data_IF_316074040207
#
_entry.id   IF_316074040207
#
_cell.length_a   1.000
_cell.length_b   1.000
_cell.length_c   1.000
_cell.angle_alpha   90.00
_cell.angle_beta   90.00
_cell.angle_gamma   90.00
#
_symmetry.space_group_name_H-M   'P 1'
#
loop_
_entity.id
_entity.type
_entity.pdbx_description
1 polymer ?
#
# COMPACT_ATOMS: atom_id res chain seq x y z
N UNK A 1 25.55 -18.05 26.86
CA UNK A 1 24.47 -17.77 26.87
C UNK A 1 24.74 -16.12 26.79
N UNK A 2 23.74 -15.54 25.92
CA UNK A 2 23.59 -14.51 25.92
C UNK A 2 23.33 -13.97 26.98
N UNK A 3 24.34 -12.21 27.77
CA UNK A 3 23.92 -11.72 28.98
C UNK A 3 22.56 -11.55 29.15
N UNK A 4 22.16 -12.01 29.88
CA UNK A 4 20.46 -11.25 30.21
C UNK A 4 20.46 -9.63 30.61
N UNK A 5 19.68 -9.13 30.55
CA UNK A 5 19.45 -7.52 30.30
C UNK A 5 19.69 -7.02 32.07
N UNK A 6 20.51 -6.52 32.99
CA UNK A 6 20.37 -6.55 34.21
C UNK A 6 19.15 -5.72 34.99
N UNK A 7 18.43 -5.04 34.23
CA UNK A 7 16.86 -4.37 34.39
C UNK A 7 16.22 -5.33 34.41
N UNK A 8 16.27 -6.93 33.96
CA UNK A 8 15.51 -8.12 34.73
C UNK A 8 15.60 -8.93 35.55
N UNK A 9 15.02 -9.16 36.20
CA UNK A 9 15.13 -10.06 37.61
C UNK A 9 14.69 -11.81 36.75
N UNK A 10 13.96 -12.09 36.03
CA UNK A 10 14.05 -13.62 34.87
C UNK A 10 13.47 -12.90 33.68
N UNK A 11 13.44 -14.35 33.14
CA UNK A 11 13.04 -13.82 31.69
C UNK A 11 14.00 -15.11 31.14
N UNK A 12 12.98 -15.99 30.37
CA UNK A 12 13.34 -16.74 28.92
C UNK A 12 14.11 -16.37 27.88
N UNK A 13 15.15 -16.92 27.27
CA UNK A 13 15.26 -16.23 25.33
C UNK A 13 14.36 -16.99 24.96
N UNK A 14 14.00 -16.36 23.91
CA UNK A 14 12.85 -16.73 22.51
C UNK A 14 13.39 -18.10 22.04
N UNK A 15 12.61 -18.79 21.07
CA UNK A 15 12.97 -20.26 21.08
C UNK A 15 11.99 -20.58 19.55
N UNK A 16 12.53 -20.81 18.76
CA UNK A 16 12.21 -21.58 17.69
C UNK A 16 11.33 -22.70 18.25
N UNK A 17 11.60 -23.65 18.98
CA UNK A 17 10.45 -24.52 19.64
C UNK A 17 10.12 -23.93 21.26
N UNK A 18 9.28 -23.46 21.00
CA UNK A 18 8.69 -23.08 22.66
C UNK A 18 8.20 -23.92 23.59
N UNK A 19 8.41 -23.79 24.74
CA UNK A 19 8.00 -24.92 25.84
C UNK A 19 6.61 -24.21 26.61
N UNK A 20 5.77 -23.54 25.84
CA UNK A 20 4.89 -22.84 26.63
C UNK A 20 3.78 -23.62 26.95
N UNK A 21 3.04 -23.68 27.42
CA UNK A 21 1.55 -24.23 27.75
C UNK A 21 0.75 -23.69 26.78
N UNK A 22 -0.34 -24.86 26.32
CA UNK A 22 -1.35 -24.45 25.09
C UNK A 22 -2.51 -23.23 25.30
N UNK A 23 -2.37 -23.12 26.32
CA UNK A 23 -3.52 -21.89 26.84
C UNK A 23 -2.26 -20.68 26.29
N UNK A 24 -1.41 -20.61 26.11
CA UNK A 24 -0.33 -19.14 25.88
C UNK A 24 0.03 -19.14 24.44
N UNK A 25 -0.92 -18.80 23.86
CA UNK A 25 -0.48 -18.74 22.37
C UNK A 25 0.07 -17.71 21.63
N UNK A 26 -0.05 -16.79 22.61
CA UNK A 26 0.65 -15.06 22.01
C UNK A 26 2.02 -15.52 22.31
N UNK A 27 2.10 -15.73 23.65
CA UNK A 27 3.67 -16.20 23.89
C UNK A 27 4.18 -17.06 22.98
N UNK A 28 3.91 -18.00 22.72
CA UNK A 28 4.45 -18.98 21.67
C UNK A 28 4.76 -18.42 20.51
N UNK A 29 3.97 -17.27 19.98
CA UNK A 29 3.90 -17.09 18.97
C UNK A 29 4.83 -15.73 18.87
N UNK A 30 4.75 -15.10 19.51
CA UNK A 30 6.24 -13.82 20.19
C UNK A 30 7.23 -14.77 20.39
N UNK A 31 7.14 -15.74 20.76
CA UNK A 31 8.61 -16.33 21.15
C UNK A 31 9.26 -17.38 19.64
N UNK A 32 8.54 -17.50 18.97
CA UNK A 32 8.27 -17.57 17.16
C UNK A 32 9.19 -16.92 16.98
N UNK A 33 8.44 -15.67 16.90
CA UNK A 33 8.60 -14.52 15.80
C UNK A 33 10.18 -13.78 16.48
N UNK A 34 10.43 -13.85 17.13
CA UNK A 34 11.60 -13.16 18.15
C UNK A 34 12.90 -13.79 17.76
N UNK A 35 12.63 -15.22 18.48
CA UNK A 35 13.62 -16.15 17.49
C UNK A 35 14.09 -16.44 16.34
N UNK A 36 13.16 -15.49 15.33
CA UNK A 36 13.36 -16.10 13.95
C UNK A 36 14.17 -15.25 13.36
N UNK A 37 13.28 -13.46 14.20
CA UNK A 37 14.43 -12.25 13.61
C UNK A 37 15.96 -12.60 14.10
N UNK A 38 16.18 -13.20 15.39
CA UNK A 38 17.44 -13.31 16.08
C UNK A 38 18.33 -14.21 14.86
N UNK A 39 17.49 -15.54 14.42
CA UNK A 39 18.52 -16.22 13.63
C UNK A 39 18.78 -15.83 12.42
N UNK A 40 17.64 -14.82 11.98
CA UNK A 40 17.79 -14.55 10.58
C UNK A 40 17.85 -13.11 9.79
N UNK A 41 19.23 -12.94 10.35
CA UNK A 41 19.44 -11.30 10.15
C UNK A 41 19.38 -10.35 8.82
N UNK A 42 19.11 -10.70 7.82
CA UNK A 42 18.42 -9.94 6.67
C UNK A 42 16.31 -9.83 7.19
N UNK A 43 15.96 -10.97 7.90
CA UNK A 43 14.58 -10.25 8.10
C UNK A 43 14.46 -9.45 9.65
N UNK A 44 15.58 -10.08 10.74
CA UNK A 44 15.36 -8.61 11.69
C UNK A 44 15.78 -7.60 11.05
N UNK A 45 16.69 -6.78 10.03
CA UNK A 45 17.21 -6.07 9.21
C UNK A 45 15.44 -5.41 9.01
N UNK A 46 14.75 -6.10 7.60
CA UNK A 46 13.51 -5.56 7.10
C UNK A 46 12.74 -5.36 7.66
N UNK A 47 12.21 -6.14 9.62
CA UNK A 47 11.82 -5.46 10.72
C UNK A 47 11.96 -4.23 11.35
N UNK A 48 13.09 -3.79 11.76
CA UNK A 48 13.42 -3.29 12.92
C UNK A 48 14.24 -1.69 11.69
N UNK A 49 13.99 -1.87 10.73
CA UNK A 49 14.14 -1.09 9.54
C UNK A 49 12.50 0.14 9.88
N UNK A 50 11.59 -0.91 9.65
CA UNK A 50 10.23 -0.24 9.97
C UNK A 50 9.83 0.52 11.14
N UNK A 51 10.74 -0.01 12.12
CA UNK A 51 10.71 0.96 13.61
C UNK A 51 11.52 1.71 13.71
N UNK A 52 11.97 2.38 12.21
CA UNK A 52 13.22 3.81 12.39
C UNK A 52 15.23 3.21 12.76
N UNK A 53 15.00 1.71 13.13
CA UNK A 53 15.99 1.02 13.45
C UNK A 53 17.20 0.89 12.64
N UNK A 54 18.52 0.87 12.90
CA UNK A 54 19.45 0.55 11.91
C UNK A 54 19.87 -0.59 11.95
N UNK A 55 20.24 -1.65 11.24
CA UNK A 55 21.05 -2.49 11.37
C UNK A 55 22.32 -2.45 10.60
N UNK A 56 23.50 -2.76 11.23
CA UNK A 56 24.85 -2.62 10.99
C UNK A 56 25.38 -4.00 11.07
N UNK A 57 26.62 -3.71 10.58
CA UNK A 57 27.71 -5.64 10.78
C UNK A 57 27.75 -5.33 12.38
N UNK A 58 28.00 -4.47 12.94
CA UNK A 58 28.13 -4.82 14.60
C UNK A 58 26.85 -4.77 15.83
N UNK A 59 25.98 -4.79 14.83
CA UNK A 59 24.29 -5.22 15.87
C UNK A 59 24.46 -6.16 15.81
N UNK A 60 23.76 -6.20 17.55
CA UNK A 60 23.03 -7.71 17.95
C UNK A 60 21.13 -7.52 17.98
N UNK A 61 20.91 -8.74 18.12
CA UNK A 61 19.30 -8.36 18.67
C UNK A 61 18.91 -10.00 19.66
N UNK A 62 18.56 -9.41 20.82
CA UNK A 62 18.02 -10.56 21.43
C UNK A 62 16.70 -10.38 21.65
N UNK A 63 15.78 -11.37 21.80
CA UNK A 63 14.54 -11.73 22.20
C UNK A 63 14.38 -12.31 23.26
N UNK A 64 13.47 -11.90 24.39
CA UNK A 64 13.41 -12.89 25.54
C UNK A 64 11.87 -12.45 25.68
N UNK A 65 11.37 -13.50 26.24
CA UNK A 65 9.74 -14.09 26.68
C UNK A 65 9.57 -14.59 28.03
N UNK A 66 8.51 -14.08 28.42
CA UNK A 66 7.97 -14.04 29.99
C UNK A 66 8.73 -13.82 30.84
N UNK A 67 8.90 -12.41 30.96
CA UNK A 67 9.83 -11.16 31.47
C UNK A 67 9.38 -10.89 32.73
N UNK A 68 10.42 -10.31 33.89
CA UNK A 68 9.90 -10.05 34.63
C UNK A 68 10.81 -9.00 35.13
N UNK A 69 10.82 -7.57 35.20
CA UNK A 69 11.32 -6.63 35.76
C UNK A 69 11.66 -6.26 37.22
N UNK A 70 13.05 -6.11 37.28
CA UNK A 70 13.46 -5.88 38.73
C UNK A 70 12.97 -4.85 39.62
N UNK A 71 12.57 -3.85 38.50
CA UNK A 71 11.58 -2.54 38.95
C UNK A 71 10.19 -2.11 38.48
N UNK A 72 9.46 -3.80 39.23
CA UNK A 72 7.78 -3.27 38.29
C UNK A 72 7.01 -1.95 39.60
N UNK A 73 7.42 -1.67 40.39
CA UNK A 73 6.70 -0.80 41.02
C UNK A 73 4.89 -1.53 41.47
N UNK A 74 3.94 -0.46 41.39
CA UNK A 74 2.91 -1.20 41.47
C UNK A 74 2.36 -2.15 40.07
N UNK A 75 3.09 -2.57 39.08
CA UNK A 75 2.99 -3.07 38.17
C UNK A 75 3.36 -4.73 38.13
N UNK A 76 3.40 -4.99 39.72
CA UNK A 76 3.91 -6.55 39.94
C UNK A 76 3.23 -7.67 39.05
N UNK A 77 2.04 -7.70 38.73
CA UNK A 77 1.41 -8.61 38.01
C UNK A 77 1.64 -8.63 36.57
N UNK A 78 2.33 -7.44 35.69
CA UNK A 78 1.93 -7.27 34.58
C UNK A 78 3.13 -7.72 33.54
N UNK A 79 2.81 -8.58 32.92
CA UNK A 79 4.13 -9.52 32.41
C UNK A 79 3.64 -9.59 30.99
N UNK A 80 4.43 -8.36 30.03
CA UNK A 80 4.37 -8.51 28.66
C UNK A 80 4.44 -9.99 28.02
N UNK A 81 3.98 -9.87 26.51
CA UNK A 81 4.60 -11.52 26.23
C UNK A 81 6.44 -11.68 25.46
N UNK A 82 6.47 -10.05 25.61
CA UNK A 82 8.08 -10.95 25.21
C UNK A 82 8.75 -9.15 25.02
N UNK A 83 10.46 -9.10 24.90
CA UNK A 83 11.11 -8.21 25.18
C UNK A 83 12.34 -8.10 23.91
N UNK A 84 12.07 -7.11 22.65
CA UNK A 84 13.45 -7.27 22.25
C UNK A 84 14.42 -6.14 22.49
N UNK A 85 15.78 -6.48 22.53
CA UNK A 85 16.75 -5.54 22.99
C UNK A 85 17.76 -5.67 21.87
N UNK A 86 17.79 -4.37 21.18
CA UNK A 86 18.80 -4.23 19.92
C UNK A 86 19.93 -3.43 20.38
N UNK A 87 21.13 -3.62 19.98
CA UNK A 87 22.55 -2.72 20.24
C UNK A 87 22.35 -2.98 18.49
N UNK A 88 22.74 -1.35 18.56
CA UNK A 88 23.02 -0.62 16.96
C UNK A 88 24.32 -0.62 16.59
N UNK A 89 24.78 -1.07 18.12
CA UNK A 89 26.44 -0.63 18.24
C UNK A 89 26.50 0.80 18.65
N UNK A 90 27.79 0.92 18.77
CA UNK A 90 28.78 2.05 19.69
C UNK A 90 28.18 2.96 21.23
N UNK A 91 27.47 1.48 21.57
CA UNK A 91 26.71 2.15 23.14
C UNK A 91 25.36 2.25 23.07
N UNK A 92 25.00 2.01 21.36
CA UNK A 92 23.56 2.46 21.55
C UNK A 92 22.36 1.40 21.58
N UNK A 93 22.01 0.84 23.10
CA UNK A 93 20.79 0.11 22.68
C UNK A 93 19.88 0.64 23.09
N UNK A 94 19.04 -0.10 21.88
CA UNK A 94 17.67 0.39 21.94
C UNK A 94 16.14 -1.09 22.27
N UNK A 95 15.50 -0.85 23.32
CA UNK A 95 14.90 -2.13 24.60
C UNK A 95 13.50 -1.34 23.73
N UNK A 96 12.53 -2.77 23.67
CA UNK A 96 11.02 -2.70 23.18
C UNK A 96 10.55 -3.96 23.47
N UNK A 97 9.54 -3.27 24.42
CA UNK A 97 8.62 -4.35 25.19
C UNK A 97 7.33 -4.83 23.72
N UNK A 98 6.94 -6.11 23.78
CA UNK A 98 6.14 -6.66 23.29
C UNK A 98 5.08 -7.26 23.37
N UNK A 99 4.04 -6.51 22.51
CA UNK A 99 2.43 -7.26 23.33
C UNK A 99 2.04 -7.62 22.24
N UNK A 100 1.14 -8.92 22.35
CA UNK A 100 0.52 -9.83 21.17
C UNK A 100 -0.78 -10.28 21.20
N UNK A 101 -1.62 -10.41 20.41
CA UNK A 101 -3.60 -10.76 20.39
C UNK A 101 -3.27 -11.14 19.15
N UNK A 102 -3.67 -12.76 19.31
CA UNK A 102 -4.59 -13.88 18.42
C UNK A 102 -5.51 -13.45 18.11
N UNK A 103 -6.06 -14.26 17.17
CA UNK A 103 -7.56 -14.58 16.76
C UNK A 103 -8.41 -12.99 16.90
N UNK A 104 -9.35 -13.23 17.31
CA UNK A 104 -10.72 -11.96 17.68
C UNK A 104 -10.16 -10.91 18.83
N UNK A 105 -9.15 -11.45 19.69
CA UNK A 105 -8.47 -10.46 20.68
C UNK A 105 -7.97 -9.24 20.09
N UNK A 106 -8.26 -8.15 20.63
CA UNK A 106 -7.85 -6.57 20.54
C UNK A 106 -6.82 -6.03 21.68
N UNK A 107 -6.49 -5.00 21.15
CA UNK A 107 -5.43 -4.42 21.80
C UNK A 107 -5.86 -3.36 22.54
N UNK A 108 -5.71 -3.28 24.07
CA UNK A 108 -6.79 -2.43 25.16
C UNK A 108 -5.74 -1.65 25.22
N UNK A 109 -6.54 -0.46 25.34
CA UNK A 109 -6.05 1.18 25.73
C UNK A 109 -5.22 1.00 27.09
N UNK A 110 -5.80 0.45 28.27
CA UNK A 110 -5.39 0.18 29.88
C UNK A 110 -4.33 -0.76 29.72
N UNK A 111 -4.02 -1.83 28.99
CA UNK A 111 -2.90 -3.14 29.06
C UNK A 111 -1.92 -1.72 28.11
N UNK A 112 -1.93 -1.03 27.28
CA UNK A 112 -1.04 -0.39 26.65
C UNK A 112 -0.62 0.70 27.49
N UNK A 113 -1.05 1.10 28.40
CA UNK A 113 -0.99 2.53 28.94
C UNK A 113 -0.54 2.15 30.63
N UNK A 114 -0.40 0.65 31.04
CA UNK A 114 0.16 0.19 32.14
C UNK A 114 1.78 -0.39 31.62
N UNK A 115 1.65 -0.88 30.45
CA UNK A 115 2.83 -1.01 29.31
C UNK A 115 3.89 0.30 29.66
N UNK A 116 3.47 1.21 28.98
CA UNK A 116 3.96 2.54 28.62
C UNK A 116 4.72 2.83 29.83
N UNK A 117 4.16 2.56 31.15
CA UNK A 117 4.23 3.03 32.38
C UNK A 117 6.05 2.46 32.95
N UNK A 118 5.25 0.92 32.70
CA UNK A 118 6.82 -0.15 33.42
C UNK A 118 7.56 -0.21 32.44
N UNK A 119 7.02 0.25 30.47
CA UNK A 119 8.94 1.00 30.36
C UNK A 119 9.66 2.14 30.65
N UNK A 120 8.73 3.29 30.98
CA UNK A 120 9.52 3.97 31.47
C UNK A 120 10.38 4.06 32.67
N UNK A 121 9.90 2.88 33.97
CA UNK A 121 10.54 2.62 35.24
C UNK A 121 11.96 2.03 34.75
N UNK A 122 11.77 1.36 33.62
CA UNK A 122 13.48 0.31 33.18
C UNK A 122 13.74 1.03 32.14
N UNK A 123 13.40 2.34 32.29
CA UNK A 123 14.34 2.86 30.73
C UNK A 123 13.85 2.24 29.70
N UNK A 124 13.22 1.71 29.16
CA UNK A 124 12.93 1.25 28.16
C UNK A 124 12.30 2.03 26.98
N UNK A 125 12.31 2.71 26.28
CA UNK A 125 11.95 3.49 25.04
C UNK A 125 10.91 3.97 23.98
N UNK A 126 10.66 2.20 23.89
CA UNK A 126 9.59 1.46 22.85
C UNK A 126 9.02 0.53 22.99
N UNK A 127 7.33 0.44 22.42
CA UNK A 127 6.41 -0.45 22.87
C UNK A 127 6.18 -0.93 21.66
N UNK A 128 5.63 -2.43 21.05
CA UNK A 128 5.68 -3.04 19.89
C UNK A 128 4.42 -3.35 20.53
N UNK A 129 3.14 -3.26 19.66
CA UNK A 129 1.45 -4.50 19.47
C UNK A 129 2.05 -4.66 18.78
N UNK A 130 1.36 -6.26 18.41
CA UNK A 130 0.86 -6.87 17.47
C UNK A 130 -0.30 -7.99 17.35
N UNK A 131 -1.21 -7.37 16.34
CA UNK A 131 -2.58 -8.10 16.32
C UNK A 131 -2.87 -8.74 14.98
N UNK A 132 -4.06 -8.88 14.79
CA UNK A 132 -4.88 -9.34 13.34
C UNK A 132 -5.12 -7.87 13.44
N UNK A 133 -5.44 -6.97 13.61
CA UNK A 133 -5.61 -5.21 13.18
C UNK A 133 -5.09 -4.61 12.76
N UNK A 134 -5.19 -3.91 11.85
CA UNK A 134 -4.54 -3.22 10.72
C UNK A 134 -4.64 -1.64 10.62
N UNK A 135 -2.94 -1.18 10.32
CA UNK A 135 -2.70 0.26 10.68
C UNK A 135 -1.56 0.31 9.54
N UNK A 136 -2.18 1.71 8.99
CA UNK A 136 -1.21 2.43 7.64
C UNK A 136 0.52 2.22 7.84
N UNK A 137 0.86 3.00 9.31
CA UNK A 137 2.46 2.46 9.00
C UNK A 137 2.26 2.06 10.62
N UNK A 138 3.80 1.37 10.37
CA UNK A 138 4.05 0.76 12.23
C UNK A 138 4.12 2.01 12.93
N UNK A 139 4.11 3.19 12.82
CA UNK A 139 4.35 4.24 14.06
C UNK A 139 2.74 4.68 14.23
N UNK A 140 1.96 4.00 13.83
CA UNK A 140 0.34 4.45 14.17
C UNK A 140 -0.20 2.74 14.96
N UNK A 141 -1.45 3.30 15.75
CA UNK A 141 -1.74 2.61 16.72
C UNK A 141 -3.64 2.06 16.11
N UNK A 142 -3.69 0.69 16.29
CA UNK A 142 -5.17 0.62 16.48
C UNK A 142 -5.77 0.99 17.25
N UNK A 143 -5.25 1.97 18.43
CA UNK A 143 -5.79 2.08 19.53
C UNK A 143 -5.58 3.42 20.03
N UNK A 144 -6.49 4.25 20.15
CA UNK A 144 -6.38 6.10 20.53
C UNK A 144 -6.13 5.82 21.89
N UNK A 145 -4.98 6.89 22.04
CA UNK A 145 -4.38 6.54 23.37
C UNK A 145 -3.58 8.21 23.84
N UNK A 146 -4.05 9.01 24.65
CA UNK A 146 -3.66 10.40 25.13
C UNK A 146 -2.06 10.54 25.04
N UNK A 147 -1.42 11.38 23.91
CA UNK A 147 -0.10 11.35 23.91
C UNK A 147 0.89 11.83 25.34
N UNK A 148 0.55 11.76 26.20
CA UNK A 148 0.41 12.31 27.48
C UNK A 148 1.38 10.57 28.30
N UNK A 149 0.41 9.54 27.83
CA UNK A 149 0.36 8.23 28.21
C UNK A 149 2.09 7.85 27.89
N UNK A 150 1.71 8.17 26.37
CA UNK A 150 3.10 7.30 25.54
C UNK A 150 4.26 8.64 25.72
N UNK A 151 4.71 9.54 26.78
CA UNK A 151 5.54 10.49 26.93
C UNK A 151 6.91 9.38 27.28
N UNK A 152 8.34 9.71 26.62
CA UNK A 152 9.09 8.84 26.72
C UNK A 152 9.05 7.61 26.19
N UNK A 153 8.07 7.04 25.31
CA UNK A 153 7.99 6.06 24.78
C UNK A 153 7.45 5.78 23.47
N UNK A 154 8.02 5.44 22.27
CA UNK A 154 7.53 5.24 21.15
C UNK A 154 6.62 3.70 21.41
N UNK A 155 5.33 4.71 20.52
CA UNK A 155 4.12 3.36 20.43
C UNK A 155 4.47 3.05 18.95
N UNK A 156 4.66 1.15 18.37
CA UNK A 156 4.86 1.19 17.39
C UNK A 156 3.03 -0.45 17.40
N UNK A 157 2.83 -0.63 16.17
CA UNK A 157 2.07 -1.54 15.66
C UNK A 157 2.59 -2.58 14.62
N UNK A 158 2.61 -3.85 14.49
CA UNK A 158 2.42 -4.76 13.53
C UNK A 158 1.11 -5.68 13.48
N UNK A 159 0.43 -5.56 12.57
CA UNK A 159 -0.39 -6.41 11.87
C UNK A 159 0.58 -8.09 11.63
N UNK A 160 -0.03 -9.15 12.36
CA UNK A 160 0.15 -10.49 12.28
C UNK A 160 0.34 -10.64 10.69
N UNK A 161 -0.51 -10.44 9.55
CA UNK A 161 -0.06 -10.48 8.49
C UNK A 161 0.75 -9.69 7.67
N UNK A 162 1.16 -8.52 8.58
CA UNK A 162 2.72 -7.57 7.65
C UNK A 162 3.96 -8.51 8.08
N UNK A 163 3.64 -9.26 9.20
CA UNK A 163 5.00 -9.66 9.31
C UNK A 163 5.34 -11.01 8.51
N UNK A 164 4.29 -12.10 8.22
CA UNK A 164 4.13 -12.66 7.09
C UNK A 164 4.34 -12.49 5.45
N UNK A 165 3.60 -11.24 4.87
CA UNK A 165 4.21 -10.86 4.50
C UNK A 165 5.73 -10.21 4.10
N UNK A 166 6.11 -9.62 4.68
CA UNK A 166 7.28 -9.15 4.86
C UNK A 166 8.63 -10.60 4.96
N UNK A 167 8.13 -11.31 5.36
CA UNK A 167 9.22 -12.51 5.43
C UNK A 167 8.59 -13.43 4.07
N UNK A 168 7.28 -13.86 3.45
CA UNK A 168 7.56 -13.97 2.22
C UNK A 168 8.03 -13.24 1.25
N UNK A 169 7.98 -11.71 1.10
CA UNK A 169 8.47 -10.86 0.45
C UNK A 169 10.40 -11.28 0.09
N UNK A 170 10.77 -11.60 1.36
CA UNK A 170 12.23 -11.71 1.58
C UNK A 170 12.78 -13.05 1.14
N UNK A 171 12.02 -14.23 1.35
CA UNK A 171 11.86 -15.63 1.01
C UNK A 171 12.13 -15.44 -0.58
N UNK A 172 11.96 -14.47 -1.23
CA UNK A 172 12.08 -14.31 -2.92
C UNK A 172 12.96 -13.44 -3.17
N UNK A 173 13.68 -12.55 -2.61
CA UNK A 173 14.63 -11.83 -3.05
C UNK A 173 16.35 -12.01 -3.31
N UNK A 174 16.28 -13.82 -2.46
CA UNK A 174 17.80 -14.63 -2.38
C UNK A 174 18.21 -13.76 -2.03
N UNK A 175 18.32 -12.98 -0.67
CA UNK A 175 19.41 -12.81 0.45
C UNK A 175 19.87 -13.19 1.13
N UNK A 176 19.36 -14.72 1.72
CA UNK A 176 20.15 -15.04 2.49
C UNK A 176 21.53 -15.66 2.02
N UNK A 177 22.71 -15.60 3.13
CA UNK A 177 23.77 -16.25 2.95
C UNK A 177 24.05 -17.44 3.43
N UNK A 178 23.20 -17.89 4.20
CA UNK A 178 23.07 -19.13 4.78
C UNK A 178 21.94 -20.17 4.49
N UNK A 179 21.65 -21.41 3.85
CA UNK A 179 20.65 -22.21 3.42
C UNK A 179 19.48 -22.41 5.06
N UNK A 180 20.15 -22.51 5.62
CA UNK A 180 19.39 -22.67 7.37
C UNK A 180 18.85 -21.33 7.92
N UNK A 181 19.50 -20.49 6.91
CA UNK A 181 18.31 -18.95 7.54
C UNK A 181 17.00 -18.72 6.36
N UNK A 182 16.76 -19.21 5.37
CA UNK A 182 15.79 -19.29 4.30
C UNK A 182 15.05 -20.71 5.08
N UNK A 183 15.28 -21.51 5.29
CA UNK A 183 14.77 -22.95 6.58
C UNK A 183 13.84 -22.43 7.43
N UNK A 184 15.01 -21.60 8.12
CA UNK A 184 14.32 -20.76 9.62
C UNK A 184 12.92 -19.80 9.29
N UNK A 185 13.12 -19.29 8.28
CA UNK A 185 11.82 -18.14 7.73
C UNK A 185 10.95 -18.93 7.25
N UNK A 186 11.18 -20.14 6.26
CA UNK A 186 10.01 -20.51 5.67
C UNK A 186 9.00 -21.22 6.76
N UNK A 187 9.78 -22.09 7.50
CA UNK A 187 9.10 -23.02 8.91
C UNK A 187 8.25 -21.49 9.39
N UNK A 188 8.71 -20.33 9.79
CA UNK A 188 8.18 -19.71 10.54
C UNK A 188 7.01 -18.88 9.71
N UNK A 189 6.82 -18.98 8.39
CA UNK A 189 5.95 -18.56 7.27
C UNK A 189 4.76 -19.82 7.60
N UNK A 190 5.71 -21.08 7.55
CA UNK A 190 4.52 -22.17 7.59
C UNK A 190 3.72 -22.23 9.04
N UNK A 191 4.21 -21.59 10.18
CA UNK A 191 3.72 -21.90 11.30
C UNK A 191 2.80 -20.84 11.53
N UNK A 192 2.91 -19.45 11.01
CA UNK A 192 1.27 -18.44 11.20
C UNK A 192 0.32 -18.47 9.77
N UNK A 193 0.74 -19.24 8.96
CA UNK A 193 -0.17 -19.88 7.82
C UNK A 193 -0.83 -20.56 8.00
N UNK A 194 -0.68 -21.60 8.97
CA UNK A 194 -1.46 -22.59 9.79
C UNK A 194 -2.64 -22.14 10.19
N UNK A 195 -3.80 -22.61 9.75
CA UNK A 195 -5.39 -21.78 10.40
C UNK A 195 -5.71 -22.43 12.00
N UNK A 196 -5.00 -22.72 12.71
CA UNK A 196 -4.66 -23.03 13.90
C UNK A 196 -3.89 -21.60 14.46
N UNK A 197 -2.93 -21.06 14.08
CA UNK A 197 -2.51 -20.03 15.25
C UNK A 197 -3.73 -18.79 14.75
N UNK A 198 -4.72 -18.59 13.69
CA UNK A 198 -5.83 -17.90 13.34
C UNK A 198 -5.46 -16.46 13.50
N UNK A 199 -3.86 -16.42 12.70
CA UNK A 199 -3.48 -15.40 11.96
C UNK A 199 -4.33 -14.98 10.89
N UNK A 200 -5.43 -13.84 11.06
CA UNK A 200 -5.98 -13.43 9.39
C UNK A 200 -5.26 -12.45 8.58
N UNK A 201 -6.43 -12.07 7.90
CA UNK A 201 -7.00 -11.02 6.99
C UNK A 201 -7.87 -10.21 7.70
N UNK A 202 -8.14 -8.98 7.27
CA UNK A 202 -9.25 -8.55 7.60
C UNK A 202 -10.41 -9.19 6.88
N UNK A 203 -11.80 -9.44 7.19
CA UNK A 203 -12.53 -10.20 6.52
C UNK A 203 -14.00 -9.90 7.12
N UNK A 204 -13.92 -8.62 7.42
CA UNK A 204 -15.62 -7.68 7.27
C UNK A 204 -15.50 -5.92 8.00
N UNK A 205 -16.10 -5.65 7.07
CA UNK A 205 -16.26 -4.14 7.84
C UNK A 205 -17.49 -4.11 9.15
N UNK A 206 -17.31 -3.01 9.94
CA UNK A 206 -17.88 -2.87 10.93
C UNK A 206 -19.17 -3.21 11.13
N UNK A 207 -19.47 -3.30 12.51
CA UNK A 207 -21.14 -3.41 12.86
C UNK A 207 -22.45 -2.69 11.61
N UNK A 208 -22.14 -1.24 12.04
CA UNK A 208 -22.79 -0.25 11.27
C UNK A 208 -22.70 -0.76 9.95
N UNK A 209 -21.89 -0.89 9.16
CA UNK A 209 -21.64 -0.82 8.08
C UNK A 209 -23.12 -0.93 6.78
N UNK A 210 -23.81 -2.01 7.23
CA UNK A 210 -24.87 -2.03 6.43
C UNK A 210 -26.07 -1.21 6.76
N UNK A 211 -26.08 -0.11 8.24
CA UNK A 211 -27.08 1.30 8.75
C UNK A 211 -26.00 2.28 7.63
N UNK A 212 -25.29 2.43 8.13
CA UNK A 212 -24.79 4.05 7.32
C UNK A 212 -24.56 3.47 5.75
N UNK A 213 -24.60 2.38 4.90
CA UNK A 213 -25.19 2.42 3.90
C UNK A 213 -26.59 2.73 3.24
N UNK A 214 -27.41 2.30 3.95
CA UNK A 214 -28.91 2.21 4.51
C UNK A 214 -29.38 3.67 4.33
N UNK A 215 -28.50 4.73 5.18
CA UNK A 215 -28.87 5.65 5.13
C UNK A 215 -27.74 6.42 3.95
N UNK A 216 -26.93 6.33 3.40
CA UNK A 216 -26.73 6.80 2.38
C UNK A 216 -27.18 6.48 0.77
N UNK A 217 -27.99 6.06 1.10
CA UNK A 217 -28.59 5.15 -0.05
C UNK A 217 -30.72 6.06 0.14
N UNK A 218 -30.76 5.98 0.97
CA UNK A 218 -32.28 7.10 1.12
C UNK A 218 -31.77 8.70 0.96
N UNK A 219 -30.54 8.51 1.19
CA UNK A 219 -30.07 10.72 1.18
C UNK A 219 -30.31 11.15 2.28
N UNK A 220 -29.98 10.59 3.56
CA UNK A 220 -30.23 11.06 4.63
C UNK A 220 -28.41 11.76 5.02
N UNK A 221 -28.75 13.31 5.75
CA UNK A 221 -27.24 13.28 5.77
C UNK A 221 -26.60 12.86 7.04
N UNK A 222 -25.12 12.43 6.74
CA UNK A 222 -24.13 12.05 7.34
C UNK A 222 -23.58 12.75 8.06
N UNK A 223 -23.24 12.61 9.58
CA UNK A 223 -22.50 13.41 10.58
C UNK A 223 -21.07 13.18 10.74
N UNK A 224 -20.36 14.28 10.47
CA UNK A 224 -18.78 13.84 10.89
C UNK A 224 -18.69 13.91 12.48
N UNK A 225 -19.70 14.05 13.23
CA UNK A 225 -19.28 13.61 14.35
C UNK A 225 -20.18 11.84 14.72
N UNK A 226 -20.71 11.65 14.32
CA UNK A 226 -21.22 10.07 13.88
C UNK A 226 -20.08 9.12 14.25
N UNK A 227 -20.17 8.14 15.01
CA UNK A 227 -19.38 6.91 15.39
C UNK A 227 -19.36 6.25 14.40
N UNK A 228 -20.31 5.98 13.68
CA UNK A 228 -20.53 4.76 12.29
C UNK A 228 -19.77 5.43 11.44
N UNK A 229 -19.60 6.31 11.10
CA UNK A 229 -18.57 7.35 9.91
C UNK A 229 -17.43 6.85 10.09
N UNK A 230 -16.45 7.06 11.48
CA UNK A 230 -15.47 7.50 12.37
C UNK A 230 -15.00 6.04 12.15
N UNK A 231 -16.13 4.70 12.44
CA UNK A 231 -15.64 3.09 12.79
C UNK A 231 -15.86 2.67 11.02
N UNK A 232 -16.32 3.30 10.29
CA UNK A 232 -16.68 2.98 8.89
C UNK A 232 -14.83 3.42 8.15
N UNK A 233 -15.20 4.67 8.51
CA UNK A 233 -13.74 4.98 7.46
C UNK A 233 -12.93 3.90 8.26
N UNK A 234 -12.54 4.10 9.76
CA UNK A 234 -11.25 2.91 10.08
C UNK A 234 -11.31 1.93 9.74
N UNK A 235 -12.47 0.87 9.66
CA UNK A 235 -12.73 -0.13 9.22
C UNK A 235 -12.06 -0.30 6.98
N UNK A 236 -12.09 0.83 6.50
CA UNK A 236 -11.98 0.92 5.04
C UNK A 236 -10.46 1.28 5.26
N UNK A 237 -9.76 1.83 6.24
CA UNK A 237 -8.14 2.07 6.75
C UNK A 237 -7.35 0.76 6.76
N UNK A 238 -8.48 -0.31 7.36
CA UNK A 238 -7.64 -1.40 7.79
C UNK A 238 -7.75 -2.25 6.39
N UNK A 239 -8.89 -2.65 5.68
CA UNK A 239 -9.03 -3.41 4.22
C UNK A 239 -8.09 -2.85 3.85
N UNK A 240 -7.85 -1.29 3.31
CA UNK A 240 -7.13 -0.79 2.37
C UNK A 240 -5.88 -1.25 2.50
N UNK A 241 -4.88 -1.23 4.14
CA UNK A 241 -3.89 -1.76 4.47
C UNK A 241 -3.87 -3.18 4.20
N UNK A 242 -5.03 -4.04 4.26
CA UNK A 242 -4.32 -5.69 4.38
C UNK A 242 -4.50 -6.12 2.40
N UNK A 243 -5.48 -5.33 1.96
CA UNK A 243 -5.66 -5.39 0.47
C UNK A 243 -3.84 -4.86 -0.02
N UNK A 244 -3.05 -4.20 0.41
CA UNK A 244 -2.06 -4.28 -0.29
C UNK A 244 -1.20 -4.67 0.22
N UNK A 245 -1.41 -5.22 1.43
CA UNK A 245 -0.64 -6.82 1.74
C UNK A 245 -1.08 -7.79 0.65
N UNK A 246 -2.03 -8.05 0.69
CA UNK A 246 -2.54 -9.60 -0.49
C UNK A 246 -1.90 -9.06 -2.08
N UNK A 247 -2.17 -7.48 -2.52
CA UNK A 247 -1.48 -7.31 -3.74
C UNK A 247 -0.19 -7.24 -3.43
N UNK A 248 0.51 -7.05 -2.34
CA UNK A 248 2.69 -7.58 -2.10
C UNK A 248 2.43 -9.01 -2.55
N UNK A 249 1.75 -9.73 -1.38
CA UNK A 249 1.96 -11.35 -1.89
C UNK A 249 1.30 -11.98 -3.37
N UNK A 250 0.21 -11.56 -4.28
CA UNK A 250 -0.19 -11.99 -5.47
C UNK A 250 1.57 -11.55 -6.46
N UNK A 251 1.70 -9.82 -6.39
CA UNK A 251 2.31 -9.79 -7.22
C UNK A 251 4.38 -10.58 -6.88
N UNK A 252 4.48 -10.91 -5.47
CA UNK A 252 5.80 -10.85 -5.24
C UNK A 252 6.89 -9.88 -5.23
N UNK A 253 6.14 -8.66 -5.20
CA UNK A 253 6.55 -7.36 -4.75
C UNK A 253 6.37 -6.50 -3.76
N UNK A 254 6.66 -5.30 -3.00
CA UNK A 254 6.48 -4.51 -2.11
C UNK A 254 5.24 -3.75 -3.11
N UNK A 255 3.93 -3.64 -2.64
CA UNK A 255 3.25 -2.40 -2.71
C UNK A 255 3.11 -2.02 -1.68
N UNK A 256 3.21 -0.54 -1.98
CA UNK A 256 3.08 0.54 -0.93
C UNK A 256 1.27 0.97 -0.76
N UNK A 257 0.95 1.61 -0.08
CA UNK A 257 -0.40 2.77 0.25
C UNK A 257 -0.05 4.29 -0.08
N UNK A 258 -1.02 4.22 -1.05
CA UNK A 258 0.02 5.85 -1.34
C UNK A 258 -0.91 6.45 -0.77
N UNK A 259 0.10 7.51 0.70
CA UNK A 259 -0.46 8.28 1.28
C UNK A 259 0.06 9.83 1.11
N UNK A 260 -0.64 10.94 1.55
CA UNK A 260 -0.39 12.31 1.96
C UNK A 260 0.57 12.21 3.04
N UNK A 261 1.92 13.25 3.25
CA UNK A 261 2.66 13.48 3.88
C UNK A 261 1.86 13.74 5.26
N UNK A 262 1.21 14.35 5.49
CA UNK A 262 0.18 14.59 6.73
C UNK A 262 -0.38 13.33 6.87
N UNK A 263 -1.36 12.59 6.33
CA UNK A 263 -1.64 11.31 6.72
C UNK A 263 -0.52 10.32 7.36
N UNK A 264 0.58 9.96 7.03
CA UNK A 264 1.83 9.43 7.17
C UNK A 264 1.67 10.02 8.61
N UNK A 265 2.06 11.06 8.87
CA UNK A 265 2.27 11.58 10.18
C UNK A 265 1.33 11.97 11.26
N UNK A 266 0.12 11.67 10.88
CA UNK A 266 -1.11 11.82 12.02
C UNK A 266 -2.19 10.79 11.03
N UNK A 267 -2.58 9.80 12.05
CA UNK A 267 -3.66 9.37 11.62
C UNK A 267 -4.86 9.71 12.10
N UNK A 268 -5.02 10.58 13.33
CA UNK A 268 -6.05 11.59 13.49
C UNK A 268 -6.35 12.36 12.02
N UNK A 269 -5.59 13.31 11.34
CA UNK A 269 -5.82 13.88 10.21
C UNK A 269 -6.15 13.00 9.58
N UNK A 270 -6.02 11.91 9.16
CA UNK A 270 -6.00 10.98 7.97
C UNK A 270 -7.87 10.25 8.53
N UNK A 271 -7.85 10.37 9.40
CA UNK A 271 -9.19 9.34 9.70
C UNK A 271 -10.58 10.45 9.63
N UNK A 272 -10.12 12.20 10.13
CA UNK A 272 -10.97 13.22 10.01
C UNK A 272 -11.53 13.55 8.32
N UNK A 273 -9.94 13.49 7.47
CA UNK A 273 -10.40 13.87 6.49
C UNK A 273 -11.14 12.72 5.66
N UNK A 274 -10.83 11.45 5.82
CA UNK A 274 -11.57 10.81 4.80
C UNK A 274 -13.05 10.71 5.55
N UNK A 275 -12.82 10.82 6.21
CA UNK A 275 -14.35 11.08 7.25
C UNK A 275 -15.37 12.29 6.22
N UNK A 276 -14.68 13.03 6.33
CA UNK A 276 -15.20 14.26 5.22
C UNK A 276 -15.39 14.21 4.16
N UNK A 277 -14.62 13.57 3.82
CA UNK A 277 -14.33 12.52 1.81
C UNK A 277 -15.63 11.58 1.41
N UNK A 278 -15.90 10.57 2.98
CA UNK A 278 -17.01 9.80 2.94
C UNK A 278 -18.33 10.69 2.89
N UNK A 279 -18.66 11.70 3.47
CA UNK A 279 -19.69 12.73 3.91
C UNK A 279 -19.89 13.74 2.57
N UNK A 280 -19.03 13.78 1.83
CA UNK A 280 -19.36 14.92 0.79
C UNK A 280 -19.64 14.36 -0.54
N UNK A 281 -18.79 12.90 -0.41
CA UNK A 281 -18.91 12.43 -2.16
C UNK A 281 -19.28 10.63 -1.91
N UNK A 282 -19.64 10.54 -0.26
CA UNK A 282 -20.68 9.33 -0.34
C UNK A 282 -19.95 7.74 -0.76
N UNK A 283 -18.24 8.19 -0.67
CA UNK A 283 -17.25 7.47 -1.13
C UNK A 283 -16.08 7.04 -0.38
N UNK A 284 -15.60 6.18 -0.32
CA UNK A 284 -14.54 5.31 0.29
C UNK A 284 -13.48 5.17 -0.79
N UNK A 285 -11.86 6.06 -0.99
CA UNK A 285 -10.87 5.67 -1.47
C UNK A 285 -9.76 4.86 -1.51
N UNK A 286 -8.71 4.74 -1.58
CA UNK A 286 -7.54 4.20 -1.31
C UNK A 286 -6.07 4.00 -2.71
N UNK A 287 -5.08 4.16 -2.79
CA UNK A 287 -4.37 4.08 -3.83
C UNK A 287 -3.24 3.30 -3.82
N UNK A 288 -3.09 2.50 -4.64
CA UNK A 288 -1.94 1.74 -4.52
C UNK A 288 -0.73 1.85 -4.96
N UNK A 289 0.55 2.51 -4.66
CA UNK A 289 2.31 2.13 -5.81
C UNK A 289 2.55 1.07 -6.00
N UNK A 290 1.97 0.57 -7.31
CA UNK A 290 3.07 -0.86 -7.53
C UNK A 290 3.80 -0.89 -8.32
N UNK A 291 5.07 -1.62 -7.65
CA UNK A 291 6.26 -1.43 -8.30
C UNK A 291 6.36 -1.71 -10.13
N UNK A 292 7.29 -0.47 -10.88
CA UNK A 292 7.34 -0.21 -11.72
C UNK A 292 5.58 0.11 -12.92
N UNK A 293 4.84 -0.12 -12.57
CA UNK A 293 3.32 0.19 -12.90
C UNK A 293 3.14 1.37 -13.78
N UNK A 294 2.48 1.64 -14.54
CA UNK A 294 2.38 2.87 -15.46
C UNK A 294 1.54 4.30 -14.43
N UNK A 295 1.19 3.64 -13.49
CA UNK A 295 0.56 4.95 -12.73
C UNK A 295 -0.04 4.28 -11.22
N UNK A 296 -0.35 4.76 -10.33
CA UNK A 296 -0.96 4.25 -9.14
C UNK A 296 -2.65 3.54 -9.71
N UNK A 297 -2.51 2.46 -8.56
CA UNK A 297 -3.72 1.80 -8.76
C UNK A 297 -4.78 2.42 -7.78
N UNK A 298 -5.90 3.24 -8.36
CA UNK A 298 -6.75 3.96 -7.81
C UNK A 298 -8.12 3.16 -7.04
N UNK A 299 -8.89 2.85 -5.93
CA UNK A 299 -9.94 2.19 -5.84
C UNK A 299 -10.74 3.32 -5.25
N UNK A 300 -12.19 2.67 -5.11
CA UNK A 300 -13.02 3.37 -5.03
C UNK A 300 -14.20 2.41 -4.40
N UNK A 301 -14.81 2.65 -3.22
CA UNK A 301 -16.24 1.87 -3.09
C UNK A 301 -17.00 3.42 -3.16
N UNK A 302 -18.46 3.43 -4.09
CA UNK A 302 -19.14 4.25 -3.59
C UNK A 302 -20.28 3.68 -3.34
N UNK A 303 -20.75 4.10 -2.12
CA UNK A 303 -21.92 3.84 -1.25
C UNK A 303 -22.94 4.18 -2.14
N UNK A 304 -23.21 5.27 -2.66
CA UNK A 304 -24.23 6.03 -3.42
C UNK A 304 -24.86 5.02 -4.41
N UNK A 305 -23.42 4.41 -5.52
CA UNK A 305 -24.11 3.83 -6.51
C UNK A 305 -23.77 2.50 -5.98
N UNK A 306 -23.39 1.72 -4.85
CA UNK A 306 -23.68 0.32 -4.42
C UNK A 306 -22.43 -0.21 -5.37
N UNK A 307 -21.04 0.28 -6.16
CA UNK A 307 -20.05 0.05 -6.50
C UNK A 307 -18.80 -0.03 -6.26
N UNK A 308 -18.04 -0.99 -7.09
CA UNK A 308 -16.40 -0.67 -6.23
C UNK A 308 -15.72 -0.66 -7.63
N UNK A 309 -15.21 0.69 -8.19
CA UNK A 309 -13.95 0.73 -9.24
C UNK A 309 -12.76 0.69 -8.72
N UNK A 310 -12.12 0.10 -10.02
CA UNK A 310 -10.97 0.21 -9.98
C UNK A 310 -10.11 0.81 -10.99
N UNK A 311 -8.99 1.82 -10.99
CA UNK A 311 -9.05 2.41 -11.87
C UNK A 311 -7.27 2.83 -11.98
N UNK A 312 -6.79 3.31 -13.20
CA UNK A 312 -5.31 3.26 -13.67
C UNK A 312 -5.59 4.94 -14.34
N UNK A 313 -5.01 5.84 -14.23
CA UNK A 313 -4.87 7.57 -14.81
C UNK A 313 -3.57 7.37 -15.92
N UNK A 314 -3.87 7.41 -17.11
CA UNK A 314 -1.97 6.85 -17.95
C UNK A 314 -2.28 8.49 -18.73
N UNK A 315 -0.72 8.98 -18.72
CA UNK A 315 -0.64 10.07 -19.83
C UNK A 315 -0.43 9.73 -21.00
N UNK A 316 -0.97 10.60 -21.76
CA UNK A 316 -1.63 10.62 -23.29
C UNK A 316 0.08 10.86 -23.95
N UNK A 317 0.21 9.90 -24.95
CA UNK A 317 1.61 10.29 -25.72
C UNK A 317 1.47 11.28 -26.75
N UNK A 318 2.73 12.21 -26.54
CA UNK A 318 3.23 13.46 -26.88
C UNK A 318 3.34 13.72 -28.23
N UNK A 319 4.17 12.56 -28.51
CA UNK A 319 4.91 12.14 -30.34
C UNK A 319 3.27 12.16 -30.90
N UNK A 320 2.23 12.11 -30.23
CA UNK A 320 1.06 12.12 -31.28
C UNK A 320 0.30 13.38 -31.13
N UNK A 321 -0.31 13.78 -32.79
CA UNK A 321 -0.83 15.17 -32.69
C UNK A 321 -2.38 14.70 -32.58
N UNK A 322 -2.81 13.69 -33.48
CA UNK A 322 -4.55 13.25 -33.32
C UNK A 322 -4.86 12.29 -32.76
N UNK A 323 -5.95 12.77 -32.13
CA UNK A 323 -7.01 12.57 -31.14
C UNK A 323 -6.83 10.77 -31.71
N UNK A 324 -7.52 10.05 -33.07
CA UNK A 324 -7.31 9.23 -33.31
C UNK A 324 -6.19 8.12 -33.16
N UNK A 325 -4.93 8.92 -33.29
CA UNK A 325 -3.71 7.90 -32.42
C UNK A 325 -3.26 7.46 -30.94
N UNK A 326 -4.00 9.01 -30.13
CA UNK A 326 -3.59 8.88 -28.95
C UNK A 326 -4.70 7.48 -28.64
N UNK A 327 -5.70 7.22 -29.18
CA UNK A 327 -6.79 6.15 -28.55
C UNK A 327 -6.49 5.25 -29.07
N UNK A 328 -6.00 5.18 -30.37
CA UNK A 328 -5.48 3.32 -30.72
C UNK A 328 -4.28 3.30 -29.98
N UNK A 329 -3.44 4.28 -29.44
CA UNK A 329 -1.85 3.53 -28.43
C UNK A 329 -3.07 3.04 -26.95
N UNK A 330 -3.73 3.37 -26.50
CA UNK A 330 -4.85 2.64 -25.32
C UNK A 330 -5.20 1.85 -25.45
N UNK A 331 -5.88 1.61 -26.54
CA UNK A 331 -6.78 0.89 -27.18
C UNK A 331 -5.58 -0.70 -27.22
N UNK A 332 -4.58 -0.41 -28.17
CA UNK A 332 -3.83 -1.39 -28.26
C UNK A 332 -2.87 -1.92 -27.48
N UNK A 333 -3.14 -1.46 -25.67
CA UNK A 333 -2.52 -1.80 -25.00
C UNK A 333 -3.72 -3.13 -24.13
N UNK A 334 -4.93 -2.96 -24.25
CA UNK A 334 -5.68 -3.52 -24.11
C UNK A 334 -6.36 -4.56 -24.95
N UNK A 335 -5.61 -4.84 -26.16
CA UNK A 335 -6.20 -5.70 -26.98
C UNK A 335 -6.34 -7.36 -26.47
N UNK A 336 -5.52 -7.49 -24.98
CA UNK A 336 -5.99 -8.78 -24.80
C UNK A 336 -6.67 -9.12 -23.35
N UNK A 337 -7.18 -7.56 -23.05
CA UNK A 337 -8.32 -7.55 -21.89
C UNK A 337 -9.44 -8.22 -21.85
N UNK A 338 -10.18 -8.80 -20.89
CA UNK A 338 -11.37 -9.45 -21.00
C UNK A 338 -12.30 -7.62 -20.95
N UNK A 339 -12.82 -7.46 -21.87
CA UNK A 339 -13.70 -6.13 -21.86
C UNK A 339 -14.91 -6.22 -20.86
N UNK A 340 -15.11 -7.14 -19.99
CA UNK A 340 -16.60 -7.30 -19.28
C UNK A 340 -15.97 -6.16 -18.03
N UNK A 341 -17.56 -4.95 -18.18
CA UNK A 341 -17.01 -4.28 -16.62
C UNK A 341 -15.86 -2.89 -17.26
N UNK A 342 -14.73 -3.56 -17.79
CA UNK A 342 -13.92 -2.58 -18.54
C UNK A 342 -14.62 -1.26 -19.45
N UNK A 343 -14.50 -0.12 -18.94
CA UNK A 343 -14.70 1.48 -19.32
C UNK A 343 -13.41 2.25 -19.48
N UNK A 344 -12.78 2.59 -20.62
CA UNK A 344 -12.02 3.77 -21.17
C UNK A 344 -12.67 5.29 -21.10
N UNK A 345 -12.45 5.95 -20.22
CA UNK A 345 -12.41 7.59 -20.54
C UNK A 345 -11.25 8.51 -20.86
N UNK A 346 -11.25 9.32 -21.88
CA UNK A 346 -10.23 9.95 -22.26
C UNK A 346 -10.70 11.53 -21.64
N UNK A 347 -9.34 12.34 -21.23
CA UNK A 347 -9.43 13.61 -20.60
C UNK A 347 -9.23 14.88 -21.74
N UNK A 348 -9.80 15.60 -22.06
CA UNK A 348 -9.64 16.20 -22.97
C UNK A 348 -9.25 18.08 -22.78
N UNK A 349 -8.56 18.61 -23.39
CA UNK A 349 -7.75 19.78 -22.56
C UNK A 349 -8.89 20.91 -22.20
N UNK A 350 -8.49 22.22 -21.47
CA UNK A 350 -9.54 23.15 -21.76
C UNK A 350 -10.97 22.53 -20.75
N UNK A 351 -11.97 23.19 -21.03
CA UNK A 351 -13.04 22.83 -20.06
C UNK A 351 -14.11 21.79 -21.26
N UNK A 352 -13.45 21.05 -22.47
CA UNK A 352 -14.31 19.83 -23.17
C UNK A 352 -14.59 19.00 -21.87
N UNK A 353 -15.77 18.58 -22.21
CA UNK A 353 -15.94 17.19 -21.08
C UNK A 353 -15.59 16.12 -21.63
N UNK A 354 -15.37 15.40 -20.52
CA UNK A 354 -14.77 14.11 -21.11
C UNK A 354 -15.52 13.07 -21.60
N UNK A 355 -14.93 12.10 -22.57
CA UNK A 355 -15.48 11.17 -23.05
C UNK A 355 -15.82 9.52 -22.61
N UNK A 356 -16.37 8.88 -22.81
CA UNK A 356 -15.97 7.35 -22.27
C UNK A 356 -17.19 6.57 -22.73
N UNK A 357 -16.45 5.05 -23.43
CA UNK A 357 -17.23 3.86 -23.37
C UNK A 357 -16.84 2.99 -22.93
N UNK A 358 -17.21 1.85 -23.18
CA UNK A 358 -17.06 0.70 -23.03
C UNK A 358 -15.32 -0.15 -23.37
N UNK A 359 -14.88 -0.93 -23.11
CA UNK A 359 -14.10 -1.23 -23.71
C UNK A 359 -14.19 -2.60 -25.13
N UNK A 360 -15.43 -3.02 -24.79
CA UNK A 360 -16.24 -3.72 -26.02
C UNK A 360 -16.73 -3.11 -26.77
N UNK A 361 -17.57 -1.71 -26.77
CA UNK A 361 -17.79 -0.89 -27.53
C UNK A 361 -16.27 -0.40 -28.40
N UNK A 362 -15.12 -0.40 -28.06
CA UNK A 362 -14.35 0.50 -28.40
C UNK A 362 -13.44 -0.50 -29.40
N UNK A 363 -13.87 -1.34 -29.21
CA UNK A 363 -13.23 -2.89 -29.98
C UNK A 363 -13.99 -3.04 -31.51
N UNK A 364 -15.28 -2.40 -31.35
CA UNK A 364 -15.78 -2.38 -32.84
C UNK A 364 -15.89 -1.22 -32.96
N UNK A 365 -15.87 0.08 -32.38
CA UNK A 365 -15.54 1.06 -33.08
C UNK A 365 -14.87 2.18 -31.59
N UNK A 366 -13.76 2.69 -32.16
CA UNK A 366 -13.00 3.52 -31.43
C UNK A 366 -13.35 4.84 -31.71
N UNK A 367 -13.63 5.34 -32.45
CA UNK A 367 -14.15 6.24 -32.68
C UNK A 367 -15.25 7.00 -31.81
N UNK A 368 -16.09 6.48 -30.89
CA UNK A 368 -16.74 6.41 -29.82
C UNK A 368 -16.36 6.65 -28.82
N UNK A 369 -14.68 7.24 -28.10
CA UNK A 369 -14.17 7.72 -27.47
C UNK A 369 -13.63 9.44 -28.07
N UNK A 370 -13.84 9.35 -29.42
CA UNK A 370 -13.21 11.00 -29.89
C UNK A 370 -14.63 11.78 -29.38
N UNK A 371 -13.61 13.01 -29.42
CA UNK A 371 -14.46 14.48 -28.44
C UNK A 371 -15.13 14.72 -29.96
N UNK A 372 -16.25 15.92 -29.39
CA UNK A 372 -16.74 16.87 -30.69
C UNK A 372 -15.76 17.45 -31.62
N UNK A 373 -14.83 18.26 -30.71
CA UNK A 373 -13.89 18.82 -31.59
C UNK A 373 -12.81 18.21 -32.25
N UNK A 374 -12.65 17.98 -33.19
CA UNK A 374 -11.65 17.22 -34.27
C UNK A 374 -10.24 17.70 -34.09
N UNK A 375 -10.67 19.11 -33.79
CA UNK A 375 -8.90 19.68 -33.28
C UNK A 375 -8.40 19.70 -32.13
N UNK A 376 -9.06 19.32 -31.38
CA UNK A 376 -8.16 18.78 -30.12
C UNK A 376 -8.01 17.17 -30.01
N UNK A 377 -6.78 16.47 -29.00
CA UNK A 377 -6.44 15.90 -28.47
C UNK A 377 -6.36 15.50 -27.11
N UNK A 378 -6.85 14.38 -26.68
CA UNK A 378 -6.59 13.74 -25.09
C UNK A 378 -5.47 13.85 -24.44
N UNK A 379 -5.34 14.33 -23.56
CA UNK A 379 -4.28 14.58 -23.08
C UNK A 379 -3.94 13.74 -21.37
N UNK A 380 -4.88 12.60 -21.51
CA UNK A 380 -5.27 11.57 -20.48
C UNK A 380 -6.09 10.29 -20.61
N UNK A 381 -5.97 9.05 -20.06
CA UNK A 381 -6.72 8.35 -20.32
C UNK A 381 -6.98 7.73 -18.73
N UNK A 382 -8.12 7.29 -18.60
CA UNK A 382 -8.18 6.49 -17.13
C UNK A 382 -8.64 5.20 -17.69
N UNK A 383 -8.21 4.04 -17.88
CA UNK A 383 -9.19 2.51 -17.70
C UNK A 383 -9.56 2.19 -16.36
N UNK A 384 -10.82 1.68 -16.21
CA UNK A 384 -11.20 1.40 -15.17
C UNK A 384 -12.27 0.22 -15.03
N UNK A 385 -12.27 -0.24 -14.30
CA UNK A 385 -13.06 -1.56 -13.85
C UNK A 385 -14.76 -0.57 -13.04
N UNK A 386 -15.49 -1.57 -13.44
CA UNK A 386 -17.09 -0.56 -12.42
C UNK A 386 -17.60 -2.08 -12.62
N UNK A 387 -17.62 -2.35 -10.87
CA UNK A 387 -18.33 -3.93 -10.35
C UNK A 387 -19.28 -3.32 -9.75
N UNK A 388 -20.59 -3.18 -10.06
CA UNK A 388 -22.03 -3.05 -9.07
C UNK A 388 -22.17 -4.29 -8.77
N UNK A 389 -22.49 -3.96 -7.02
CA UNK A 389 -22.34 -5.02 -6.48
C UNK A 389 -23.83 -5.05 -5.73
N UNK A 390 -24.97 -4.26 -6.56
CA UNK A 390 -26.19 -4.26 -5.69
C UNK A 390 -26.14 -4.20 -4.15
N UNK A 391 -27.38 -5.28 -3.95
CA UNK A 391 -27.89 -5.54 -2.46
C UNK A 391 -26.18 -5.76 -1.46
N UNK A 392 -25.20 -6.71 -2.03
CA UNK A 392 -24.09 -6.97 -1.96
C UNK A 392 -23.57 -6.43 -0.60
N UNK A 393 -23.55 -4.78 -1.65
CA UNK A 393 -22.84 -4.14 -1.38
C UNK A 393 -23.00 -3.77 0.12
N UNK A 394 -23.91 -3.90 0.53
CA UNK A 394 -24.37 -3.89 2.05
C UNK A 394 -23.72 -4.80 3.02
N UNK A 395 -23.13 -6.04 2.56
CA UNK A 395 -22.99 -7.48 3.26
C UNK A 395 -21.12 -7.15 4.05
N UNK A 396 -21.53 -6.59 5.25
CA UNK A 396 -19.83 -6.27 5.92
C UNK A 396 -18.78 -6.91 5.17
N UNK A 397 -19.26 -8.58 5.01
CA UNK A 397 -18.37 -9.59 4.63
C UNK A 397 -17.94 -9.78 3.14
N UNK A 398 -18.90 -9.79 2.67
CA UNK A 398 -19.38 -9.81 1.53
C UNK A 398 -18.72 -8.58 0.26
N UNK A 399 -19.01 -7.52 1.09
CA UNK A 399 -18.27 -6.15 0.65
C UNK A 399 -16.48 -6.49 0.31
N UNK A 400 -15.99 -7.31 1.51
CA UNK A 400 -14.35 -7.46 1.47
C UNK A 400 -14.38 -8.47 0.38
N UNK A 401 -14.77 -9.52 0.66
CA UNK A 401 -14.57 -10.53 -0.49
C UNK A 401 -14.77 -10.10 -1.80
N UNK A 402 -15.12 -9.45 -2.02
CA UNK A 402 -16.12 -8.75 -3.98
C UNK A 402 -14.58 -7.80 -4.10
N UNK A 403 -14.22 -6.88 -3.14
CA UNK A 403 -13.78 -6.09 -3.44
C UNK A 403 -12.02 -6.58 -3.59
N UNK A 404 -12.05 -7.90 -2.92
CA UNK A 404 -10.16 -8.41 -2.82
C UNK A 404 -10.45 -9.52 -3.87
N UNK A 405 -11.32 -9.42 -4.46
CA UNK A 405 -12.34 -10.31 -5.87
C UNK A 405 -11.38 -9.28 -7.15
N UNK A 406 -11.91 -8.12 -7.16
CA UNK A 406 -12.06 -6.88 -8.24
C UNK A 406 -10.95 -6.53 -8.51
N UNK A 407 -10.56 -6.10 -7.00
CA UNK A 407 -8.62 -5.42 -7.21
C UNK A 407 -7.45 -6.35 -8.00
N UNK A 408 -7.37 -7.56 -7.54
CA UNK A 408 -6.01 -8.11 -8.26
C UNK A 408 -6.74 -8.81 -9.79
N UNK A 409 -8.08 -8.85 -9.79
CA UNK A 409 -8.53 -9.08 -10.99
C UNK A 409 -8.38 -7.88 -11.93
N UNK A 410 -8.57 -6.39 -11.90
CA UNK A 410 -8.47 -5.35 -12.41
C UNK A 410 -6.63 -5.16 -12.87
N UNK A 411 -6.02 -5.43 -12.20
CA UNK A 411 -4.64 -5.62 -12.09
C UNK A 411 -3.96 -6.25 -13.24
N UNK A 412 -4.49 -7.87 -13.12
CA UNK A 412 -4.18 -8.49 -14.11
C UNK A 412 -4.90 -8.10 -15.60
N UNK A 413 -5.70 -7.71 -15.48
CA UNK A 413 -6.31 -7.61 -17.22
C UNK A 413 -6.28 -6.41 -17.37
N UNK A 414 -5.53 -5.39 -16.57
CA UNK A 414 -5.55 -4.08 -17.50
C UNK A 414 -3.76 -3.49 -16.73
N UNK A 415 -3.76 -3.83 -14.91
CA UNK A 415 -2.69 -3.45 -14.74
C UNK A 415 -1.56 -4.05 -14.96
N UNK A 416 -0.79 -4.79 -15.00
CA UNK A 416 0.07 -5.41 -15.62
C UNK A 416 0.51 -5.31 -17.14
N UNK A 417 -0.43 -4.73 -18.34
CA UNK A 417 -0.83 -4.55 -19.48
C UNK A 417 -0.35 -3.36 -20.19
N UNK A 418 -1.19 -2.05 -19.44
CA UNK A 418 -0.69 -1.32 -19.96
C UNK A 418 0.47 -0.42 -18.96
N UNK A 419 1.37 0.50 -19.69
CA UNK A 419 2.62 0.96 -19.73
C UNK A 419 2.72 2.72 -19.92
N UNK A 420 3.12 3.64 -18.95
CA UNK A 420 3.10 4.83 -19.19
C UNK A 420 3.61 5.22 -20.37
N UNK A 421 3.72 6.53 -20.84
CA UNK A 421 3.68 6.94 -22.13
C UNK A 421 5.19 7.41 -21.80
N UNK A 422 6.39 7.14 -22.52
CA UNK A 422 8.09 7.25 -22.61
C UNK A 422 8.56 8.00 -23.72
N UNK A 423 8.68 9.38 -23.66
CA UNK A 423 9.02 10.25 -24.88
C UNK A 423 10.48 9.23 -25.79
N UNK A 424 10.16 9.97 -26.70
CA UNK A 424 11.42 9.04 -28.28
C UNK A 424 12.66 9.53 -27.80
N UNK A 425 13.67 9.09 -27.48
CA UNK A 425 14.86 10.20 -27.32
C UNK A 425 14.94 10.78 -28.88
N UNK A 426 15.52 11.92 -28.03
CA UNK A 426 16.11 13.49 -29.47
C UNK A 426 16.49 12.54 -30.31
N UNK A 427 16.03 12.91 -31.99
CA UNK A 427 17.64 12.14 -33.02
C UNK A 427 18.56 13.59 -32.73
N UNK A 428 19.49 12.76 -33.23
CA UNK A 428 20.73 13.86 -33.68
C UNK A 428 20.32 14.63 -35.05
N UNK A 429 20.43 15.86 -35.16
CA UNK A 429 20.20 16.63 -36.25
C UNK A 429 21.04 15.61 -37.56
N UNK A 430 20.67 15.41 -38.72
CA UNK A 430 21.54 14.94 -39.33
C UNK A 430 21.74 16.51 -40.35
N UNK A 431 22.87 16.66 -40.44
CA UNK A 431 22.93 17.99 -41.58
C UNK A 431 22.49 17.61 -43.28
N UNK A 432 21.83 17.80 -43.51
CA UNK A 432 21.08 17.76 -44.85
C UNK A 432 22.15 18.40 -45.66
N UNK A 433 22.58 16.69 -46.91
CA UNK A 433 23.27 17.00 -47.76
C UNK A 433 23.17 19.13 -48.34
N UNK A 434 23.64 19.66 -48.24
CA UNK A 434 23.86 21.09 -49.03
C UNK A 434 23.53 21.35 -50.51
N UNK A 435 22.31 21.09 -51.48
CA UNK A 435 21.57 20.75 -52.00
C UNK A 435 22.71 22.33 -53.02
N UNK A 436 23.32 21.86 -53.90
CA UNK A 436 24.55 22.64 -54.97
C UNK A 436 23.56 23.05 -55.94
N UNK A 437 23.06 24.64 -55.38
CA UNK A 437 22.30 24.70 -56.65
C UNK A 437 23.05 25.14 -57.61
N UNK A 438 22.62 24.45 -59.20
CA UNK A 438 22.94 23.77 -60.32
C UNK A 438 23.06 25.53 -60.76
N UNK A 439 23.98 26.06 -61.24
CA UNK A 439 23.81 27.66 -61.68
C UNK A 439 23.78 27.25 -63.36
N UNK A 440 22.50 27.15 -63.82
CA UNK A 440 22.06 27.41 -64.64
C UNK A 440 23.02 27.98 -66.05
N UNK A 441 23.43 27.48 -67.21
CA UNK A 441 24.53 28.17 -67.75
C UNK A 441 23.52 29.63 -68.45
N UNK A 442 23.65 30.88 -68.15
CA UNK A 442 23.65 31.76 -69.38
C UNK A 442 23.50 31.86 -71.04
N UNK A 443 22.18 32.16 -71.05
CA UNK A 443 21.41 32.09 -73.18
C UNK A 443 22.06 33.12 -73.33
N UNK A 444 22.90 33.09 -74.43
CA UNK A 444 23.76 34.24 -75.54
C UNK A 444 22.50 35.20 -75.53
N UNK A 445 23.65 36.45 -75.77
CA UNK A 445 23.00 38.18 -76.06
C UNK A 445 22.43 38.24 -77.43
N UNK A 446 21.10 38.29 -77.35
CA UNK A 446 21.02 39.05 -78.92
C UNK A 446 21.59 40.24 -79.29
N UNK A 447 22.12 40.06 -80.67
CA UNK A 447 23.17 41.45 -81.18
C UNK A 447 21.70 42.15 -81.68
N UNK A 448 22.13 43.67 -81.11
CA UNK A 448 21.42 44.42 -81.70
C UNK A 448 21.43 45.02 -83.00
N UNK A 449 20.78 45.47 -84.26
CA UNK A 449 20.92 45.86 -85.48
C UNK A 449 22.02 47.43 -85.39
N UNK A 450 22.63 47.64 -86.57
CA UNK A 450 23.81 48.45 -86.53
C UNK A 450 22.78 49.90 -87.04
N UNK A 451 22.71 50.93 -86.74
CA UNK A 451 22.35 51.77 -87.24
C UNK A 451 22.26 52.28 -88.90
N UNK A 452 21.07 52.90 -89.73
CA UNK A 452 21.22 53.34 -90.94
C UNK A 452 21.41 55.32 -90.80
N UNK A 453 22.34 55.38 -91.46
CA UNK A 453 22.43 56.96 -91.80
C UNK A 453 23.27 57.09 -93.41
N UNK A 454 22.94 58.26 -94.75
CA UNK A 454 21.58 59.44 -94.09
C UNK A 454 20.93 58.40 -95.43
#
# INVERSE_FOLDING_TARGET
MADRPTFLESGEQARLIPVAADSSRETRAVSILLAAMMSVPPFALTMLQQLGQRVGTRSSLLGFTEVVFTRNGDQAKTRPDGLLVFDGGRGRQWNCLVEAKIGRAEIEPEQITKYANLARTNGITALLTISNQFVATPTHSPVRLPKSVLKGVELFHWSWMSIVTNAMLLLNEHKFERPEQRFILNEMVRYFSHPTVTVSSFDRMNPEWKELNAKVQSGARLSRSSPEVERSVAAWHQESRDLCLLMSRRLNRTVRQRLSKSHVNDQVTRLKDDSDSLIARHALSCAFDVPDAASPLQVVADLQRRCVSVSMVLSAPRDKQRASSRINWVLRQLAKTDPAGIHVRASWPGRAPDTQATLADLREDASLLEGENKSLAPTQFEVLLIRDLAGKFSGSRTFVELLEEAVPHFYEQVGERVRGYVAPPPKLRRAEPEVETQIEPEAPIAALPEPADP
#
